data_IF_220445520799
#
_entry.id   IF_220445520799
#
_cell.length_a   1.000
_cell.length_b   1.000
_cell.length_c   1.000
_cell.angle_alpha   90.00
_cell.angle_beta   90.00
_cell.angle_gamma   90.00
#
_symmetry.space_group_name_H-M   'P 1'
#
loop_
_entity.id
_entity.type
_entity.pdbx_description
1 polymer ?
#
# COMPACT_ATOMS: atom_id res chain seq x y z
N UNK A 1 20.57 -0.12 -11.80
CA UNK A 1 19.59 0.66 -12.95
C UNK A 1 18.41 1.29 -12.24
N UNK A 2 18.55 2.65 -12.74
CA UNK A 2 17.48 3.73 -12.36
C UNK A 2 16.04 3.10 -12.54
N UNK A 3 15.11 3.51 -11.49
CA UNK A 3 14.02 3.45 -11.84
C UNK A 3 12.95 3.72 -12.84
N UNK A 4 12.85 2.94 -13.84
CA UNK A 4 11.61 3.58 -14.99
C UNK A 4 9.90 4.06 -14.14
N UNK A 5 9.99 5.33 -14.10
CA UNK A 5 8.44 5.61 -13.99
C UNK A 5 7.55 5.20 -14.55
N UNK A 6 6.59 4.97 -14.32
CA UNK A 6 5.16 4.53 -14.44
C UNK A 6 3.95 5.67 -14.54
N UNK A 7 2.97 5.29 -15.69
CA UNK A 7 1.82 6.13 -15.34
C UNK A 7 1.19 5.91 -14.29
N UNK A 8 1.15 4.95 -13.36
CA UNK A 8 0.37 5.25 -11.69
C UNK A 8 1.28 5.86 -11.06
N UNK A 9 2.09 5.88 -11.02
CA UNK A 9 3.15 7.37 -10.47
C UNK A 9 2.11 8.73 -10.30
N UNK A 10 1.96 9.60 -11.13
CA UNK A 10 1.73 10.60 -11.38
C UNK A 10 0.12 10.55 -11.07
N UNK A 11 -0.68 9.46 -11.00
CA UNK A 11 -1.71 9.14 -10.30
C UNK A 11 -2.08 8.68 -9.32
N UNK A 12 -1.11 8.73 -8.17
CA UNK A 12 -0.70 8.63 -6.79
C UNK A 12 -0.49 9.57 -6.35
N UNK A 13 0.95 10.66 -6.95
CA UNK A 13 1.08 11.89 -6.46
C UNK A 13 0.40 12.65 -6.40
N UNK A 14 -0.71 12.38 -7.58
CA UNK A 14 -2.06 13.40 -7.11
C UNK A 14 -2.64 13.22 -6.47
N UNK A 15 -3.19 11.66 -5.79
CA UNK A 15 -4.48 11.42 -4.75
C UNK A 15 -3.54 11.29 -3.68
N UNK A 16 -2.45 11.11 -3.30
CA UNK A 16 -2.14 11.43 -1.84
C UNK A 16 -2.16 12.77 -1.25
N UNK A 17 -1.89 13.73 -1.67
CA UNK A 17 -2.30 15.30 -1.09
C UNK A 17 -4.25 15.08 -0.53
N UNK A 18 -5.15 14.57 -1.31
CA UNK A 18 -5.97 14.69 -0.87
C UNK A 18 -6.57 13.62 -0.75
N UNK A 19 -6.22 12.37 -0.74
CA UNK A 19 -6.92 10.91 -0.21
C UNK A 19 -6.39 10.35 1.09
N UNK A 20 -7.07 10.00 2.37
CA UNK A 20 -6.96 9.76 3.34
C UNK A 20 -6.04 7.95 3.40
N UNK A 21 -6.43 7.53 2.19
CA UNK A 21 -6.68 6.20 1.99
C UNK A 21 -6.32 5.97 0.30
N UNK A 22 -5.87 5.08 -0.32
CA UNK A 22 -5.39 4.63 -1.14
C UNK A 22 -5.13 3.30 -2.01
N UNK A 23 -6.53 2.31 -2.21
CA UNK A 23 -6.27 1.24 -2.42
C UNK A 23 -5.80 0.68 -4.11
N UNK A 24 -5.01 -0.15 -4.46
CA UNK A 24 -4.47 -0.38 -5.84
C UNK A 24 -4.68 -1.66 -6.16
N UNK A 25 -5.30 -1.81 -7.47
CA UNK A 25 -6.02 -2.60 -7.68
C UNK A 25 -5.85 -3.08 -9.44
N UNK A 26 -5.39 -4.27 -9.67
CA UNK A 26 -5.05 -4.45 -11.53
C UNK A 26 -5.00 -6.08 -11.55
N UNK A 27 -4.29 -6.11 -13.02
CA UNK A 27 -3.81 -7.62 -13.28
C UNK A 27 -2.76 -8.08 -12.12
N UNK A 28 -2.26 -9.48 -12.20
CA UNK A 28 -0.99 -9.54 -12.03
C UNK A 28 0.18 -9.11 -12.45
N UNK A 29 1.56 -8.75 -11.87
CA UNK A 29 2.54 -8.78 -12.34
C UNK A 29 2.58 -7.04 -13.23
N UNK A 30 1.78 -6.15 -12.51
CA UNK A 30 1.89 -5.05 -13.65
C UNK A 30 2.64 -3.90 -12.41
N UNK A 31 3.47 -4.81 -11.55
CA UNK A 31 4.49 -4.10 -10.31
C UNK A 31 3.44 -2.78 -9.64
N UNK A 32 1.80 -3.14 -9.38
CA UNK A 32 1.53 -2.28 -8.28
C UNK A 32 1.93 -2.49 -6.58
N UNK A 33 2.76 -3.61 -6.44
CA UNK A 33 3.37 -3.33 -4.99
C UNK A 33 4.69 -2.74 -5.05
N UNK A 34 5.49 -2.71 -6.14
CA UNK A 34 6.19 -2.15 -6.43
C UNK A 34 6.69 -0.85 -6.59
N UNK A 35 5.91 0.19 -7.10
CA UNK A 35 4.91 1.08 -7.55
C UNK A 35 4.58 2.10 -6.06
N UNK A 36 3.76 1.17 -5.15
CA UNK A 36 3.52 1.25 -3.79
C UNK A 36 4.62 1.90 -2.93
N UNK A 37 5.54 0.41 -2.86
CA UNK A 37 6.69 0.67 -1.96
C UNK A 37 7.12 2.33 -2.00
N UNK A 38 7.70 2.10 -3.04
CA UNK A 38 8.24 3.86 -3.36
C UNK A 38 7.98 4.93 -2.48
N UNK A 39 6.24 4.90 -2.11
CA UNK A 39 5.93 6.09 -1.83
C UNK A 39 5.16 6.19 -0.07
N UNK A 40 5.49 4.81 0.28
CA UNK A 40 5.05 4.65 1.57
C UNK A 40 6.04 4.40 2.68
N UNK A 41 6.09 5.17 3.89
CA UNK A 41 6.92 5.10 4.59
C UNK A 41 6.94 3.71 5.11
N UNK A 42 5.51 3.01 5.44
CA UNK A 42 5.51 1.96 6.29
C UNK A 42 4.51 0.99 5.08
N UNK A 43 4.92 0.04 5.24
CA UNK A 43 4.16 -1.60 4.72
C UNK A 43 3.81 -2.44 5.59
N UNK A 44 2.15 -3.17 5.94
CA UNK A 44 1.76 -3.91 6.66
C UNK A 44 1.97 -5.22 5.93
N UNK A 45 1.66 -6.32 6.07
CA UNK A 45 1.82 -7.30 5.36
C UNK A 45 0.71 -8.39 5.89
N UNK A 46 -0.43 -7.76 5.37
CA UNK A 46 -1.67 -8.63 5.79
C UNK A 46 -1.51 -10.08 4.88
N UNK A 47 -1.21 -10.68 4.44
CA UNK A 47 -0.71 -11.60 3.83
C UNK A 47 0.38 -12.94 4.98
N UNK A 48 0.45 -11.82 6.18
CA UNK A 48 0.93 -12.62 7.60
C UNK A 48 0.00 -13.08 8.29
N UNK A 49 -0.15 -14.07 8.69
CA UNK A 49 -1.44 -14.48 9.35
C UNK A 49 -0.81 -13.62 10.39
N UNK A 50 0.08 -13.32 11.65
CA UNK A 50 0.36 -12.56 12.87
C UNK A 50 0.16 -11.45 12.44
N UNK A 51 0.32 -10.63 11.79
CA UNK A 51 0.33 -9.28 11.31
C UNK A 51 -1.28 -8.79 10.71
N UNK A 52 -1.84 -9.94 10.39
CA UNK A 52 -3.16 -9.72 10.17
C UNK A 52 -4.40 -9.34 11.53
N UNK A 53 -3.62 -10.97 12.61
CA UNK A 53 -4.39 -10.66 12.97
C UNK A 53 -4.13 -9.60 14.57
N UNK A 54 -2.93 -8.94 14.23
CA UNK A 54 -2.66 -7.65 15.29
C UNK A 54 -3.04 -6.55 14.79
N UNK A 55 -3.74 -6.54 13.13
CA UNK A 55 -4.23 -5.45 12.90
C UNK A 55 -5.85 -5.44 13.47
N UNK A 56 -6.45 -6.68 13.05
CA UNK A 56 -7.86 -6.65 13.37
C UNK A 56 -8.08 -6.57 14.82
N UNK A 57 -7.00 -6.78 15.85
CA UNK A 57 -7.25 -6.31 17.43
C UNK A 57 -6.75 -5.16 17.27
N UNK A 58 -6.43 -4.38 16.60
CA UNK A 58 -6.01 -2.90 16.94
C UNK A 58 -5.53 -1.96 15.96
N UNK A 59 -6.41 -1.86 15.11
CA UNK A 59 -5.68 -0.83 13.48
C UNK A 59 -5.24 0.21 13.64
N UNK A 60 -5.54 0.98 14.66
CA UNK A 60 -5.01 2.37 14.99
C UNK A 60 -3.38 2.47 14.45
N UNK A 61 -3.32 1.77 15.61
CA UNK A 61 -1.47 1.61 15.80
C UNK A 61 -0.67 1.82 14.31
N UNK A 62 -1.38 0.99 13.18
CA UNK A 62 -0.71 0.57 12.14
C UNK A 62 -1.28 1.91 11.27
N UNK A 63 -2.08 2.98 11.56
CA UNK A 63 -2.81 4.01 10.90
C UNK A 63 -2.62 5.14 10.91
N UNK A 64 -1.42 5.42 12.10
CA UNK A 64 -1.37 6.64 12.54
C UNK A 64 -0.13 7.63 11.50
N UNK A 65 -0.14 8.65 11.42
CA UNK A 65 0.76 9.61 10.97
C UNK A 65 1.80 9.55 9.97
N UNK A 66 1.43 8.04 9.11
CA UNK A 66 2.07 8.32 7.82
C UNK A 66 1.58 7.41 6.52
N UNK A 67 1.47 8.06 5.12
CA UNK A 67 0.93 6.71 4.21
C UNK A 67 1.70 5.10 4.45
N UNK A 68 0.49 4.41 4.68
CA UNK A 68 1.08 2.90 4.48
C UNK A 68 0.37 2.20 3.53
N UNK A 69 0.97 1.14 3.10
CA UNK A 69 0.54 -0.17 2.27
C UNK A 69 0.33 -0.95 2.96
N UNK A 70 -1.10 -1.54 3.04
CA UNK A 70 -1.71 -2.34 3.03
C UNK A 70 -1.78 -3.74 1.99
N UNK A 71 -0.34 -4.57 1.44
CA UNK A 71 -0.52 -5.49 0.60
C UNK A 71 -2.31 -6.71 1.32
N UNK A 72 -2.60 -6.35 0.24
CA UNK A 72 -4.39 -6.96 0.25
C UNK A 72 -3.76 -8.48 -0.40
N UNK A 73 -3.58 -9.02 0.92
CA UNK A 73 -4.30 -10.59 0.51
C UNK A 73 -5.20 -11.15 1.27
N UNK A 74 -6.42 -10.27 1.33
CA UNK A 74 -7.66 -10.59 1.80
C UNK A 74 -8.85 -10.21 1.06
N UNK A 75 -8.88 -10.25 -0.14
CA UNK A 75 -9.78 -10.27 -1.06
C UNK A 75 -9.87 -11.39 -1.94
N UNK A 76 -9.75 -12.66 -1.29
CA UNK A 76 -9.83 -14.16 -1.49
C UNK A 76 -10.81 -14.87 -0.93
#
# INVERSE_FOLDING_TARGET
>A
MSYLRRALDDVLDDLFPAARAVAVDGARAVGKTETAQRRVRRVVRLDDPAVAAAVAAGPGEYLDGAPTVLPLALLG
#
